data_IF_362679373844
#
_entry.id   IF_362679373844
#
_cell.length_a   1.000
_cell.length_b   1.000
_cell.length_c   1.000
_cell.angle_alpha   90.00
_cell.angle_beta   90.00
_cell.angle_gamma   90.00
#
_symmetry.space_group_name_H-M   'P 1'
#
loop_
_entity.id
_entity.type
_entity.pdbx_description
1 polymer ?
#
# COMPACT_ATOMS: atom_id res chain seq x y z
N UNK A 1 12.73 -33.23 -2.21
CA UNK A 1 12.09 -32.84 -3.05
C UNK A 1 10.48 -31.65 -3.09
N UNK A 2 11.35 -30.50 -3.33
CA UNK A 2 9.29 -29.97 -2.71
C UNK A 2 8.79 -29.77 -3.53
N UNK A 3 7.39 -29.70 -3.31
CA UNK A 3 6.08 -29.76 -4.49
C UNK A 3 6.69 -28.69 -5.48
N UNK A 4 6.41 -28.61 -6.51
CA UNK A 4 6.15 -27.98 -7.56
C UNK A 4 4.91 -26.91 -7.53
N UNK A 5 4.52 -25.73 -7.55
CA UNK A 5 3.40 -24.44 -6.80
C UNK A 5 3.45 -24.19 -8.80
N UNK A 6 1.94 -24.79 -8.47
CA UNK A 6 1.27 -24.22 -10.08
C UNK A 6 2.11 -23.58 -10.99
N UNK A 7 2.38 -24.28 -11.74
CA UNK A 7 3.34 -23.72 -13.04
C UNK A 7 3.94 -22.53 -13.50
N UNK A 8 3.98 -21.28 -12.35
CA UNK A 8 3.78 -19.97 -12.65
C UNK A 8 5.17 -19.24 -12.09
N UNK A 9 5.81 -18.52 -12.75
CA UNK A 9 7.20 -17.81 -12.17
C UNK A 9 6.53 -16.64 -11.10
N UNK A 10 7.10 -16.50 -9.82
CA UNK A 10 6.99 -15.56 -8.70
C UNK A 10 6.69 -14.29 -9.55
N UNK A 11 7.32 -14.00 -10.53
CA UNK A 11 7.39 -12.38 -11.58
C UNK A 11 5.96 -12.83 -11.96
N UNK A 12 5.80 -13.74 -12.79
CA UNK A 12 4.84 -13.64 -13.63
C UNK A 12 3.31 -13.09 -12.75
N UNK A 13 3.04 -13.80 -11.28
CA UNK A 13 2.28 -13.66 -10.70
C UNK A 13 2.25 -12.30 -9.94
N UNK A 14 3.33 -11.92 -9.99
CA UNK A 14 3.82 -10.74 -8.83
C UNK A 14 3.24 -9.36 -10.14
N UNK A 15 3.16 -10.00 -11.38
CA UNK A 15 2.87 -8.94 -12.54
C UNK A 15 1.64 -8.82 -12.49
N UNK A 16 0.80 -9.56 -12.75
CA UNK A 16 -0.70 -9.78 -12.76
C UNK A 16 -0.95 -9.64 -11.48
N UNK A 17 -0.94 -9.76 -10.08
CA UNK A 17 -1.27 -8.78 -8.88
C UNK A 17 -0.64 -7.25 -9.14
N UNK A 18 -0.04 -7.11 -9.77
CA UNK A 18 0.41 -5.05 -10.28
C UNK A 18 -0.74 -4.83 -10.77
N UNK A 19 -0.85 -5.65 -11.88
CA UNK A 19 -1.58 -5.20 -13.17
C UNK A 19 -3.20 -5.41 -12.66
N UNK A 20 -4.01 -5.78 -11.81
CA UNK A 20 -4.84 -6.20 -11.50
C UNK A 20 -5.57 -4.79 -10.60
N UNK A 21 -5.02 -4.19 -10.02
CA UNK A 21 -4.71 -3.03 -9.46
C UNK A 21 -4.64 -1.90 -10.07
N UNK A 22 -3.85 -1.87 -11.11
CA UNK A 22 -3.67 -0.74 -12.37
C UNK A 22 -5.01 -0.84 -12.96
N UNK A 23 -5.41 -1.62 -13.09
CA UNK A 23 -6.55 -1.87 -14.03
C UNK A 23 -8.34 -1.46 -13.21
N UNK A 24 -8.13 -1.60 -12.31
CA UNK A 24 -9.34 -1.05 -11.58
C UNK A 24 -10.15 0.25 -11.96
N UNK A 25 -11.02 0.55 -12.33
CA UNK A 25 -11.94 1.51 -12.57
C UNK A 25 -11.47 2.89 -11.75
N UNK A 26 -10.99 2.91 -10.36
CA UNK A 26 -11.05 3.80 -9.14
C UNK A 26 -9.66 3.12 -8.72
N UNK A 27 -8.61 3.81 -8.58
CA UNK A 27 -7.42 3.08 -8.00
C UNK A 27 -7.70 2.92 -6.24
N UNK A 28 -6.76 1.67 -5.74
CA UNK A 28 -6.97 1.38 -4.33
C UNK A 28 -7.11 2.35 -3.56
N UNK A 29 -5.88 3.14 -3.51
CA UNK A 29 -6.42 4.70 -3.09
C UNK A 29 -6.89 5.76 -4.13
N UNK A 30 -7.99 5.40 -3.68
CA UNK A 30 -8.73 6.15 -4.38
C UNK A 30 -8.60 7.90 -5.08
N UNK A 31 -8.75 7.93 -5.82
CA UNK A 31 -8.44 9.83 -5.85
C UNK A 31 -8.69 10.77 -4.57
N UNK A 32 -9.91 10.99 -3.91
CA UNK A 32 -9.76 11.93 -3.02
C UNK A 32 -9.00 11.60 -2.21
N UNK A 33 -8.78 10.28 -1.59
CA UNK A 33 -7.81 9.78 -0.26
C UNK A 33 -6.44 10.25 -0.78
N UNK A 34 -5.77 9.67 -2.11
CA UNK A 34 -5.03 10.53 -2.57
C UNK A 34 -4.46 11.92 -2.60
N UNK A 35 -5.38 12.77 -3.24
CA UNK A 35 -5.51 14.50 -2.78
C UNK A 35 -5.42 14.90 -1.64
N UNK A 36 -6.10 14.04 -0.39
CA UNK A 36 -5.96 14.78 1.01
C UNK A 36 -5.10 14.24 0.98
N UNK A 37 -3.93 13.37 1.35
CA UNK A 37 -2.99 13.04 2.03
C UNK A 37 -1.42 13.67 0.97
N UNK A 38 -1.67 14.24 -0.50
CA UNK A 38 -1.25 14.99 -1.26
C UNK A 38 -1.17 16.43 -0.63
N UNK A 39 -2.35 17.21 -0.23
CA UNK A 39 -2.53 18.11 0.73
C UNK A 39 -1.75 18.28 2.30
N UNK A 40 -1.69 17.49 2.65
CA UNK A 40 -1.64 16.68 3.85
C UNK A 40 0.15 16.64 3.64
N UNK A 41 0.81 16.66 2.71
CA UNK A 41 2.44 16.10 2.71
C UNK A 41 2.64 17.94 1.81
N UNK A 42 2.20 19.12 1.52
CA UNK A 42 2.35 20.14 1.48
C UNK A 42 2.30 20.74 2.73
N UNK A 43 1.47 20.70 3.72
CA UNK A 43 0.75 21.61 4.80
C UNK A 43 1.84 21.26 5.89
N UNK A 44 1.91 19.66 5.73
CA UNK A 44 2.78 18.86 6.80
C UNK A 44 4.28 18.34 6.80
N UNK A 45 4.52 18.19 5.50
CA UNK A 45 5.93 17.51 5.41
C UNK A 45 7.11 18.05 6.53
N UNK A 46 6.92 19.30 7.16
CA UNK A 46 8.17 19.99 8.19
C UNK A 46 7.67 18.92 9.37
N UNK A 47 6.69 18.84 9.63
CA UNK A 47 6.33 17.94 11.09
C UNK A 47 6.03 16.51 10.86
N UNK A 48 6.66 15.80 10.89
CA UNK A 48 7.03 14.40 10.93
C UNK A 48 5.80 13.54 11.70
N UNK A 49 5.58 14.10 12.46
CA UNK A 49 4.72 13.49 13.66
C UNK A 49 2.84 14.16 13.13
N UNK A 50 3.08 15.15 13.58
CA UNK A 50 1.35 15.77 12.31
C UNK A 50 1.35 15.15 10.80
N UNK A 51 2.30 14.86 9.91
CA UNK A 51 2.39 14.11 8.69
C UNK A 51 1.69 12.85 9.11
N UNK A 52 2.30 12.16 9.82
CA UNK A 52 2.33 10.59 10.22
C UNK A 52 0.89 10.56 10.82
N UNK A 53 0.53 11.41 11.61
CA UNK A 53 -1.05 11.34 12.69
C UNK A 53 -2.30 11.39 10.81
N UNK A 54 -1.72 12.63 10.56
CA UNK A 54 -2.94 12.87 9.43
C UNK A 54 -3.05 11.90 8.10
N UNK A 55 -1.87 11.21 7.63
CA UNK A 55 -1.92 10.00 6.96
C UNK A 55 -2.96 8.57 7.78
N UNK A 56 -2.45 8.63 8.74
CA UNK A 56 -3.31 7.57 10.19
C UNK A 56 -4.73 8.22 9.90
N UNK A 57 -5.19 9.29 10.35
CA UNK A 57 -6.23 9.72 10.14
C UNK A 57 -7.39 9.38 9.00
N UNK A 58 -6.57 9.46 7.45
CA UNK A 58 -6.80 9.66 6.28
C UNK A 58 -7.32 8.18 5.98
N UNK A 59 -6.22 7.24 6.33
CA UNK A 59 -6.39 5.80 5.92
C UNK A 59 -7.62 4.94 6.42
N UNK A 60 -7.82 4.98 7.93
CA UNK A 60 -8.38 4.52 9.03
C UNK A 60 -10.17 5.54 8.74
N UNK A 61 -10.21 6.51 8.05
CA UNK A 61 -11.36 6.78 7.20
C UNK A 61 -11.98 6.35 5.79
N UNK A 62 -11.33 5.40 5.01
CA UNK A 62 -11.54 5.04 3.80
C UNK A 62 -12.44 3.73 3.72
N UNK A 63 -13.30 3.81 3.10
CA UNK A 63 -14.27 3.57 2.68
C UNK A 63 -13.83 1.56 2.65
N UNK A 64 -14.85 0.50 3.39
CA UNK A 64 -14.21 -0.30 3.21
C UNK A 64 -14.00 -1.05 2.22
N UNK A 65 -14.13 -0.73 0.76
CA UNK A 65 -14.51 -1.28 -0.14
C UNK A 65 -13.14 -1.18 -0.65
N UNK A 66 -12.02 0.11 -0.23
CA UNK A 66 -10.89 0.26 -0.58
C UNK A 66 -9.93 -0.27 0.65
N UNK A 67 -10.16 -0.11 1.85
CA UNK A 67 -9.41 -0.46 3.04
C UNK A 67 -9.32 -1.61 3.03
N UNK A 68 -9.56 -2.53 3.01
CA UNK A 68 -10.02 -4.04 2.83
C UNK A 68 -8.61 -4.51 2.25
N UNK A 69 -9.01 -4.20 0.63
CA UNK A 69 -7.45 -4.88 -0.16
C UNK A 69 -6.58 -3.77 0.23
N UNK A 70 -6.70 -2.68 0.63
CA UNK A 70 -5.46 -1.83 0.87
C UNK A 70 -4.75 -2.43 2.43
N UNK A 71 -5.32 -2.76 3.39
CA UNK A 71 -4.57 -3.52 4.57
C UNK A 71 -3.75 -4.56 3.97
N UNK A 72 -4.86 -5.82 3.46
CA UNK A 72 -4.38 -6.88 3.22
C UNK A 72 -2.92 -6.90 1.97
N UNK A 73 -2.87 -5.63 0.84
CA UNK A 73 -1.65 -5.56 0.12
C UNK A 73 -0.63 -4.78 1.25
N UNK A 74 -1.22 -4.17 2.35
CA UNK A 74 -0.14 -3.44 3.06
C UNK A 74 0.93 -4.45 4.24
N UNK A 75 0.20 -5.29 4.34
CA UNK A 75 0.35 -6.53 5.04
C UNK A 75 1.49 -7.49 4.61
N UNK A 76 0.63 -7.62 3.14
CA UNK A 76 1.74 -8.69 2.59
C UNK A 76 3.35 -7.93 2.18
N UNK A 77 3.00 -6.70 1.52
CA UNK A 77 3.86 -5.95 1.21
C UNK A 77 5.50 -5.42 2.04
N UNK A 78 4.55 -5.53 3.52
CA UNK A 78 5.53 -5.17 4.42
C UNK A 78 6.06 -6.91 5.11
N UNK A 79 5.98 -7.58 4.60
CA UNK A 79 6.01 -9.19 4.92
C UNK A 79 7.22 -9.01 3.75
N UNK A 80 7.04 -9.06 2.50
CA UNK A 80 7.93 -8.68 1.63
C UNK A 80 9.16 -8.23 1.79
N UNK A 81 9.30 -7.13 2.30
CA UNK A 81 9.89 -6.26 3.16
C UNK A 81 10.73 -6.80 4.29
N UNK A 82 10.77 -8.00 5.23
CA UNK A 82 11.17 -8.36 5.79
C UNK A 82 11.99 -9.47 5.90
N UNK A 83 12.05 -9.78 4.43
CA UNK A 83 13.50 -10.38 3.54
C UNK A 83 14.28 -9.58 2.48
N UNK A 84 13.99 -8.38 2.75
CA UNK A 84 14.85 -7.90 2.22
C UNK A 84 16.15 -7.49 1.91
N UNK A 85 16.90 -8.51 3.34
CA UNK A 85 17.69 -9.42 2.70
C UNK A 85 18.36 -10.26 1.54
N UNK A 86 17.42 -11.28 1.35
CA UNK A 86 17.48 -11.78 0.60
C UNK A 86 17.00 -11.76 -0.79
N UNK A 87 15.33 -10.72 -0.64
CA UNK A 87 14.63 -10.56 -1.93
C UNK A 87 15.38 -8.63 -2.75
N UNK A 88 15.98 -8.32 -1.93
CA UNK A 88 16.27 -7.07 -2.54
C UNK A 88 15.46 -5.89 -2.50
N UNK A 89 14.02 -6.47 -1.94
CA UNK A 89 12.72 -5.32 -1.61
C UNK A 89 12.48 -4.84 0.09
N UNK A 90 13.23 -3.81 0.03
CA UNK A 90 13.18 -3.03 1.10
C UNK A 90 11.44 -1.68 0.55
N UNK A 91 11.03 -1.82 1.70
CA UNK A 91 9.46 -0.76 1.28
C UNK A 91 10.17 0.05 0.86
N UNK A 92 11.50 0.57 0.01
CA UNK A 92 11.82 1.91 -0.61
C UNK A 92 11.82 1.23 -1.76
N UNK A 93 12.03 0.16 -2.03
CA UNK A 93 12.02 -0.24 -3.62
C UNK A 93 10.49 -0.79 -3.82
N UNK A 94 9.76 -1.15 -2.93
CA UNK A 94 8.31 -1.60 -3.00
C UNK A 94 7.07 -0.95 -2.92
N UNK A 95 7.64 0.77 -2.75
CA UNK A 95 7.14 1.80 -3.41
C UNK A 95 7.21 2.46 -4.47
N UNK A 96 8.56 2.30 -4.96
CA UNK A 96 9.03 2.32 -6.65
C UNK A 96 8.12 1.79 -7.03
N UNK A 97 7.60 0.51 -6.57
CA UNK A 97 6.86 -0.85 -7.67
C UNK A 97 5.82 -0.23 -7.38
N UNK A 98 5.19 -0.13 -6.47
CA UNK A 98 3.62 -0.44 -6.19
C UNK A 98 2.97 1.25 -6.08
N UNK A 99 3.69 2.37 -6.24
CA UNK A 99 3.23 3.76 -5.86
C UNK A 99 2.35 3.74 -6.69
N UNK A 100 2.73 3.56 -8.49
CA UNK A 100 1.87 3.79 -9.32
C UNK A 100 0.93 2.81 -9.62
N UNK A 101 0.70 2.01 -8.89
CA UNK A 101 0.16 0.62 -9.14
C UNK A 101 -1.36 1.06 -7.96
N UNK A 102 -0.85 1.43 -6.57
CA UNK A 102 -1.72 1.52 -6.07
C UNK A 102 -2.68 3.18 -5.37
N UNK A 103 -1.68 3.97 -6.28
CA UNK A 103 -2.24 5.02 -6.33
C UNK A 103 -2.06 5.18 -7.78
N UNK A 104 -3.17 6.13 -8.52
CA UNK A 104 -3.14 6.41 -9.72
C UNK A 104 -3.70 8.30 -9.99
N UNK A 105 -2.47 8.70 -11.48
CA UNK A 105 -2.77 9.83 -11.24
C UNK A 105 -3.84 10.61 -12.03
N UNK A 106 -4.76 11.62 -12.11
CA UNK A 106 -5.75 11.96 -13.13
C UNK A 106 -5.28 12.98 -14.31
N UNK A 107 -5.31 12.85 -14.93
CA UNK A 107 -4.80 13.04 -16.44
C UNK A 107 -4.36 14.94 -16.14
N UNK A 108 -4.84 15.68 -15.27
CA UNK A 108 -4.38 16.99 -15.21
C UNK A 108 -3.44 17.50 -14.48
N UNK A 109 -2.64 16.37 -13.32
CA UNK A 109 -1.87 16.43 -12.46
C UNK A 109 -0.42 16.77 -13.86
N UNK A 110 0.96 17.61 -13.55
CA UNK A 110 2.01 17.15 -13.83
C UNK A 110 2.81 15.60 -13.47
N UNK A 111 2.86 14.96 -14.54
CA UNK A 111 3.29 13.22 -14.60
C UNK A 111 4.67 13.58 -13.53
N UNK A 112 5.83 14.22 -13.90
CA UNK A 112 6.83 14.10 -13.02
C UNK A 112 6.62 14.12 -11.73
N UNK A 113 5.44 15.45 -11.47
CA UNK A 113 5.91 15.66 -9.77
C UNK A 113 4.74 14.35 -9.17
N UNK A 114 4.00 14.07 -9.69
CA UNK A 114 3.21 12.93 -9.24
C UNK A 114 3.71 11.64 -8.93
N UNK A 115 4.65 11.07 -10.10
CA UNK A 115 5.64 10.01 -9.83
C UNK A 115 6.59 10.11 -8.69
N UNK A 116 6.82 11.13 -7.73
CA UNK A 116 7.72 11.35 -6.95
C UNK A 116 7.22 11.46 -5.82
N UNK A 117 5.33 11.83 -5.86
CA UNK A 117 4.75 11.54 -4.53
C UNK A 117 3.99 10.73 -4.23
N UNK A 118 3.14 9.92 -5.31
CA UNK A 118 2.63 8.63 -5.13
C UNK A 118 3.51 7.42 -4.28
N UNK A 119 4.82 7.40 -5.10
CA UNK A 119 6.05 6.48 -4.23
C UNK A 119 6.33 7.28 -2.41
N UNK A 120 6.66 8.44 -2.04
CA UNK A 120 6.75 9.14 -1.12
C UNK A 120 5.32 8.50 -0.18
N UNK A 121 3.94 8.67 -0.74
CA UNK A 121 3.38 8.53 0.29
C UNK A 121 3.02 7.20 0.40
N UNK A 122 3.11 5.85 -0.49
CA UNK A 122 3.19 4.46 -0.57
C UNK A 122 4.37 4.09 0.38
N UNK A 123 5.66 4.63 -0.08
CA UNK A 123 6.52 4.21 1.50
C UNK A 123 6.42 4.82 2.66
N UNK A 124 5.32 5.98 2.68
CA UNK A 124 4.95 6.21 4.29
C UNK A 124 4.13 5.49 5.02
N UNK A 125 3.11 4.82 3.78
CA UNK A 125 1.74 4.48 4.36
C UNK A 125 2.71 2.72 5.07
N UNK A 126 3.32 2.36 4.01
CA UNK A 126 3.99 1.11 4.38
C UNK A 126 4.52 0.97 5.60
N UNK A 127 5.45 1.74 6.00
CA UNK A 127 6.30 2.51 7.06
C UNK A 127 5.06 2.53 8.29
N UNK A 128 4.07 2.84 8.02
CA UNK A 128 3.11 3.30 9.21
C UNK A 128 2.46 1.93 9.50
N UNK A 129 2.55 1.52 8.88
CA UNK A 129 1.43 -0.01 8.70
C UNK A 129 1.62 -0.25 10.04
N UNK A 130 2.44 -0.98 10.79
CA UNK A 130 1.85 -1.05 12.61
C UNK A 130 1.21 0.05 12.96
N UNK A 131 1.59 1.40 13.12
CA UNK A 131 0.58 2.53 13.44
C UNK A 131 -1.01 2.55 13.27
N UNK A 132 -1.04 2.58 11.96
CA UNK A 132 -2.44 2.87 11.22
C UNK A 132 -3.21 1.56 11.35
N UNK A 133 -2.54 0.09 10.82
CA UNK A 133 -3.13 -1.36 11.08
C UNK A 133 -3.81 -1.49 13.11
N UNK A 134 -2.86 -0.94 13.95
CA UNK A 134 -3.74 -0.57 14.89
C UNK A 134 -4.87 0.60 15.45
N UNK A 135 -4.40 1.20 14.86
CA UNK A 135 -5.79 2.35 14.83
C UNK A 135 -6.81 2.00 14.30
N UNK A 136 -6.87 1.10 13.91
CA UNK A 136 -8.44 0.69 13.12
C UNK A 136 -9.66 -0.33 14.46
N UNK A 137 -10.48 -0.23 13.82
CA UNK A 137 -12.01 -0.54 14.52
C UNK A 137 -11.66 -2.09 14.35
N UNK A 138 -11.46 -2.60 15.99
CA UNK A 138 -11.72 -4.03 16.21
C UNK A 138 -12.85 -5.13 15.07
N UNK A 139 -13.80 -4.10 14.84
CA UNK A 139 -14.44 -5.03 13.48
C UNK A 139 -14.06 -5.24 11.94
N UNK A 140 -13.32 -4.00 11.58
CA UNK A 140 -12.23 -4.47 10.21
C UNK A 140 -11.11 -5.27 10.92
N UNK A 141 -10.47 -5.23 12.21
CA UNK A 141 -9.46 -6.03 12.16
C UNK A 141 -10.11 -7.69 12.41
N UNK A 142 -11.34 -8.07 12.70
CA UNK A 142 -11.64 -8.71 12.82
C UNK A 142 -12.37 -9.66 11.69
N UNK A 143 -12.64 -8.62 10.48
CA UNK A 143 -13.49 -9.05 9.55
C UNK A 143 -11.85 -9.33 8.56
N UNK A 144 -10.98 -9.06 8.58
CA UNK A 144 -9.51 -9.36 8.28
C UNK A 144 -8.76 -10.09 8.26
N UNK A 145 -8.76 -10.87 9.84
CA UNK A 145 -8.01 -11.80 10.67
C UNK A 145 -7.85 -12.51 9.32
N UNK A 146 -8.57 -13.92 9.35
CA UNK A 146 -8.45 -14.66 8.05
C UNK A 146 -7.70 -14.76 7.26
N UNK A 147 -8.19 -13.94 6.11
CA UNK A 147 -6.83 -13.18 5.10
C UNK A 147 -5.49 -12.92 6.17
N UNK A 148 -5.10 -12.19 6.45
CA UNK A 148 -4.16 -11.77 7.24
C UNK A 148 -3.07 -13.29 8.00
N UNK A 149 -4.09 -14.07 8.34
CA UNK A 149 -3.39 -15.75 9.06
C UNK A 149 -2.51 -16.00 7.62
N UNK A 150 -3.63 -16.72 6.69
CA UNK A 150 -2.90 -17.26 5.44
C UNK A 150 -1.68 -16.57 5.18
N UNK A 151 -1.55 -15.47 5.22
CA UNK A 151 -0.40 -14.68 5.18
C UNK A 151 0.87 -15.23 5.64
N UNK A 152 1.03 -15.88 6.85
CA UNK A 152 1.85 -16.67 7.70
C UNK A 152 3.10 -17.43 6.83
N UNK A 153 3.61 -17.88 7.65
CA UNK A 153 4.82 -18.97 7.31
C UNK A 153 4.70 -20.01 6.53
N UNK A 154 4.56 -20.28 5.30
CA UNK A 154 4.61 -21.45 4.42
C UNK A 154 6.63 -21.46 4.15
#
# INVERSE_FOLDING_TARGET
AGKEGDGYSPDSVASVLKRFFFELPNPLIDFECFNLMLDAHGELSENAEKFDTRLIEIVTKMDRVHLYPFVVMSHFLNRVATYSETNMMPISNLAVCFGPTLCRTEEIKPMVMVEQLDRKIVEKLLTLYPRWSDALSQEVKDDLKPYLDEIKDK
#
